data_IF_924381203867
#
_entry.id   IF_924381203867
#
_cell.length_a   1.000
_cell.length_b   1.000
_cell.length_c   1.000
_cell.angle_alpha   90.00
_cell.angle_beta   90.00
_cell.angle_gamma   90.00
#
_symmetry.space_group_name_H-M   'P 1'
#
loop_
_entity.id
_entity.type
_entity.pdbx_description
1 polymer ?
#
# COMPACT_ATOMS: atom_id res chain seq x y z
N UNK A 1 18.61 -58.43 19.17
CA UNK A 1 17.90 -57.65 19.97
C UNK A 1 17.30 -56.40 19.13
N UNK A 2 16.41 -55.97 18.40
CA UNK A 2 16.02 -54.81 17.64
C UNK A 2 15.75 -53.93 18.69
N UNK A 3 15.80 -52.95 18.77
CA UNK A 3 15.19 -51.58 19.37
C UNK A 3 13.60 -51.10 18.77
N UNK A 4 12.73 -51.05 19.71
CA UNK A 4 11.39 -50.62 19.39
C UNK A 4 11.60 -49.50 18.69
N UNK A 5 10.67 -48.55 17.50
CA UNK A 5 10.54 -47.21 17.26
C UNK A 5 10.16 -45.97 18.12
N UNK A 6 10.80 -45.22 18.18
CA UNK A 6 10.08 -44.33 19.42
C UNK A 6 9.05 -43.62 18.91
N UNK A 7 8.06 -43.34 19.18
CA UNK A 7 6.92 -42.35 18.68
C UNK A 7 7.12 -40.82 19.09
N UNK A 8 7.30 -40.08 17.70
CA UNK A 8 7.60 -39.05 17.69
C UNK A 8 5.84 -38.41 17.94
N UNK A 9 5.91 -37.80 19.55
CA UNK A 9 4.71 -36.60 19.79
C UNK A 9 4.59 -35.94 18.96
N UNK A 10 3.38 -35.46 18.11
CA UNK A 10 2.71 -34.45 17.35
C UNK A 10 2.51 -33.67 17.77
N UNK A 11 2.50 -32.03 17.81
CA UNK A 11 3.02 -31.32 19.13
C UNK A 11 1.38 -30.74 18.70
N UNK A 12 0.49 -31.00 20.25
CA UNK A 12 -0.77 -30.24 20.10
C UNK A 12 -1.12 -29.26 19.63
N UNK A 13 -2.23 -29.16 18.62
CA UNK A 13 -2.90 -28.12 18.20
C UNK A 13 -3.03 -26.97 19.54
N UNK A 14 -2.78 -26.07 19.34
CA UNK A 14 -3.41 -24.82 20.97
C UNK A 14 -4.73 -24.59 20.22
N UNK A 15 -5.66 -24.84 20.97
CA UNK A 15 -6.80 -24.95 20.86
C UNK A 15 -7.16 -23.04 20.45
N UNK A 16 -7.65 -22.77 19.34
CA UNK A 16 -8.22 -21.85 18.80
C UNK A 16 -9.07 -20.96 19.79
N UNK A 17 -9.14 -20.31 20.97
CA UNK A 17 -10.03 -19.95 22.03
C UNK A 17 -11.00 -18.89 20.93
N UNK A 18 -12.41 -19.56 20.89
CA UNK A 18 -13.32 -19.06 19.99
C UNK A 18 -13.34 -17.51 20.29
N UNK A 19 -12.90 -16.72 19.16
CA UNK A 19 -13.04 -15.34 19.59
C UNK A 19 -14.29 -14.77 19.12
N UNK A 20 -14.79 -14.32 20.32
CA UNK A 20 -16.32 -13.98 20.36
C UNK A 20 -16.65 -12.67 19.66
N UNK A 21 -17.66 -12.42 18.94
CA UNK A 21 -17.88 -11.01 18.04
C UNK A 21 -18.35 -10.22 18.87
N UNK A 22 -17.44 -8.88 18.82
CA UNK A 22 -17.95 -7.31 19.91
C UNK A 22 -18.17 -6.65 18.84
N UNK A 23 -20.56 -6.08 19.06
CA UNK A 23 -20.97 -5.52 18.21
C UNK A 23 -20.67 -4.27 18.42
N UNK A 24 -19.55 -3.44 19.31
CA UNK A 24 -18.97 -2.62 19.28
C UNK A 24 -17.86 -2.39 17.75
N UNK A 25 -17.48 -2.93 17.53
CA UNK A 25 -16.14 -3.23 16.58
C UNK A 25 -16.77 -3.66 15.16
N UNK A 26 -17.70 -4.53 15.15
CA UNK A 26 -18.57 -5.18 13.83
C UNK A 26 -19.70 -4.51 13.52
N UNK A 27 -19.74 -4.28 12.14
CA UNK A 27 -21.54 -3.97 12.08
C UNK A 27 -22.75 -5.50 11.77
N UNK A 28 -21.70 -6.76 11.68
CA UNK A 28 -22.37 -7.69 11.72
C UNK A 28 -21.40 -8.90 12.00
N UNK A 29 -21.96 -10.52 11.75
CA UNK A 29 -21.05 -11.72 11.88
C UNK A 29 -20.01 -11.73 10.19
N UNK A 30 -20.65 -11.33 9.20
CA UNK A 30 -19.94 -11.38 8.18
C UNK A 30 -18.73 -10.46 8.50
N UNK A 31 -18.79 -9.32 9.06
CA UNK A 31 -18.03 -7.89 8.99
C UNK A 31 -16.64 -8.63 10.03
N UNK A 32 -17.28 -9.40 10.85
CA UNK A 32 -16.15 -9.97 12.08
C UNK A 32 -15.48 -11.48 11.83
N UNK A 33 -15.84 -12.03 10.69
CA UNK A 33 -15.62 -13.37 9.96
C UNK A 33 -14.66 -12.28 8.94
N UNK A 34 -14.62 -11.39 8.57
CA UNK A 34 -13.40 -10.55 7.38
C UNK A 34 -12.22 -10.66 8.22
N UNK A 35 -12.79 -9.62 9.44
CA UNK A 35 -11.59 -9.23 10.18
C UNK A 35 -10.47 -10.35 11.07
N UNK A 36 -11.67 -11.81 11.26
CA UNK A 36 -10.90 -12.62 12.00
C UNK A 36 -9.76 -13.94 10.72
N UNK A 37 -10.72 -14.00 9.35
CA UNK A 37 -10.02 -14.85 8.60
C UNK A 37 -8.85 -13.89 7.47
N UNK A 38 -9.18 -12.79 7.84
CA UNK A 38 -7.80 -11.56 6.90
C UNK A 38 -7.36 -10.67 7.59
N UNK A 39 -8.36 -9.40 7.84
CA UNK A 39 -7.55 -8.52 8.27
C UNK A 39 -6.71 -8.58 9.94
N UNK A 40 -7.20 -9.42 10.47
CA UNK A 40 -6.40 -9.83 11.83
C UNK A 40 -5.04 -9.76 11.47
N UNK A 41 -4.51 -10.81 10.37
CA UNK A 41 -3.33 -11.03 9.44
C UNK A 41 -3.01 -10.12 9.14
N UNK A 42 -3.35 -9.20 8.42
CA UNK A 42 -2.99 -8.48 7.48
C UNK A 42 -1.99 -7.78 7.51
N UNK A 43 -1.19 -7.34 6.59
CA UNK A 43 0.29 -6.80 6.95
C UNK A 43 0.35 -5.59 6.95
N UNK A 44 0.84 -4.99 7.70
CA UNK A 44 0.91 -3.63 7.82
C UNK A 44 1.80 -3.15 7.10
N UNK A 45 1.77 -2.45 6.57
CA UNK A 45 2.80 -0.96 5.34
C UNK A 45 2.81 0.16 5.79
N UNK A 46 3.56 0.88 6.72
CA UNK A 46 3.59 1.89 7.20
C UNK A 46 4.41 2.66 6.47
N UNK A 47 3.74 3.89 6.50
CA UNK A 47 4.36 5.19 5.92
C UNK A 47 5.27 6.16 6.61
N UNK A 48 6.35 6.09 6.22
CA UNK A 48 7.66 7.02 6.90
C UNK A 48 7.78 8.02 6.69
N UNK A 49 8.20 8.94 7.58
CA UNK A 49 8.67 10.09 7.39
C UNK A 49 9.70 10.48 6.80
N UNK A 50 9.33 11.36 5.60
CA UNK A 50 10.27 11.87 4.26
C UNK A 50 11.29 13.23 4.55
N UNK A 51 12.42 13.28 4.89
CA UNK A 51 13.29 14.21 5.13
C UNK A 51 13.69 14.98 3.86
N UNK A 52 12.61 15.43 3.22
CA UNK A 52 12.88 16.39 1.81
C UNK A 52 14.36 17.47 2.07
N UNK A 53 14.27 17.92 3.24
CA UNK A 53 15.22 19.18 3.77
C UNK A 53 16.69 18.26 3.81
N UNK A 54 16.85 17.42 4.32
CA UNK A 54 18.19 16.59 4.52
C UNK A 54 18.24 15.64 3.16
N UNK A 55 17.47 15.38 2.56
CA UNK A 55 17.81 14.82 0.63
C UNK A 55 17.82 16.08 -0.15
N UNK A 56 18.41 17.47 0.05
CA UNK A 56 18.35 18.65 -1.01
C UNK A 56 19.37 18.44 -1.84
N UNK A 57 20.66 17.83 -1.76
CA UNK A 57 21.44 17.39 -2.39
C UNK A 57 21.77 16.54 -3.44
N UNK A 58 20.26 16.11 -3.73
CA UNK A 58 19.92 14.91 -4.68
C UNK A 58 18.31 15.91 -5.25
N UNK A 59 18.05 14.87 -6.62
CA UNK A 59 16.74 15.03 -7.35
C UNK A 59 15.93 14.57 -6.53
N UNK A 60 15.58 14.37 -5.58
CA UNK A 60 14.28 13.89 -5.12
C UNK A 60 13.23 14.89 -4.46
N UNK A 61 13.93 15.85 -3.86
CA UNK A 61 12.79 17.27 -3.71
C UNK A 61 11.76 17.49 -4.39
N UNK A 62 12.96 17.42 -6.00
CA UNK A 62 11.95 18.07 -7.40
C UNK A 62 10.97 17.31 -7.75
N UNK A 63 10.93 16.16 -7.46
CA UNK A 63 9.83 15.33 -7.49
C UNK A 63 8.91 15.32 -6.61
N UNK A 64 8.80 16.54 -6.04
CA UNK A 64 7.50 16.42 -4.74
C UNK A 64 7.51 17.98 -4.69
N UNK A 65 8.41 19.18 -5.63
CA UNK A 65 8.00 20.41 -5.52
C UNK A 65 6.57 20.57 -6.13
N UNK A 66 5.71 21.44 -5.65
CA UNK A 66 4.74 22.00 -5.84
C UNK A 66 3.37 20.99 -5.79
N UNK A 67 3.65 19.93 -6.00
CA UNK A 67 2.84 18.53 -5.48
C UNK A 67 1.45 19.02 -4.11
N UNK A 68 2.02 19.46 -3.42
CA UNK A 68 1.06 19.47 -2.07
C UNK A 68 0.69 18.37 -1.05
N UNK A 69 2.04 17.25 -1.26
CA UNK A 69 2.00 16.04 -0.97
C UNK A 69 2.36 15.96 0.73
N UNK A 70 2.72 16.91 1.29
CA UNK A 70 3.26 16.80 2.47
C UNK A 70 3.01 16.07 3.40
N UNK A 71 1.43 16.12 3.79
CA UNK A 71 0.92 15.18 4.50
C UNK A 71 0.83 13.63 4.25
N UNK A 72 1.52 13.60 3.04
CA UNK A 72 1.41 12.32 2.60
C UNK A 72 2.87 11.42 2.93
N UNK A 73 4.31 13.12 3.14
CA UNK A 73 5.20 12.49 3.14
C UNK A 73 6.06 12.20 4.76
N UNK A 74 5.43 13.93 5.47
CA UNK A 74 6.30 14.69 6.44
C UNK A 74 5.39 15.03 7.17
N UNK A 75 4.14 15.02 7.31
CA UNK A 75 3.01 15.32 8.07
C UNK A 75 2.23 13.98 8.51
N UNK A 76 2.75 13.38 9.12
CA UNK A 76 2.09 12.13 9.40
C UNK A 76 1.74 11.95 10.68
N UNK A 77 0.38 11.28 11.02
CA UNK A 77 -0.28 11.43 12.61
C UNK A 77 -0.28 10.09 12.93
N UNK A 78 0.42 10.14 14.28
CA UNK A 78 0.39 8.51 15.16
C UNK A 78 -0.94 7.80 14.88
N UNK A 79 -0.52 6.58 14.10
CA UNK A 79 -1.47 5.22 14.14
C UNK A 79 -1.87 4.75 14.99
N UNK A 80 -3.06 4.05 15.00
CA UNK A 80 -3.98 3.78 16.16
C UNK A 80 -4.63 2.58 15.02
N UNK A 81 -3.49 1.23 15.14
CA UNK A 81 -3.36 -0.34 14.63
C UNK A 81 -4.72 -0.90 14.69
N UNK A 82 -5.71 -1.32 15.28
CA UNK A 82 -6.52 -1.55 15.72
C UNK A 82 -8.05 -0.58 15.11
N UNK A 83 -7.76 0.33 15.22
CA UNK A 83 -9.24 1.14 14.09
C UNK A 83 -8.66 1.07 12.86
N UNK A 84 -7.16 0.54 11.91
CA UNK A 84 -7.09 0.17 10.50
C UNK A 84 -7.80 -1.23 10.40
N UNK A 85 -7.16 -2.24 11.11
CA UNK A 85 -8.17 -3.22 11.27
C UNK A 85 -9.75 -3.48 10.82
N UNK A 86 -10.30 -2.60 12.18
CA UNK A 86 -11.47 -2.60 12.11
C UNK A 86 -11.92 -1.61 10.54
N UNK A 87 -11.58 -1.10 10.44
CA UNK A 87 -11.87 0.04 9.19
C UNK A 87 -12.11 -1.12 7.77
N UNK A 88 -10.99 -1.53 7.70
CA UNK A 88 -10.85 -2.67 6.39
C UNK A 88 -11.68 -3.95 6.53
N UNK A 89 -11.78 -4.22 8.09
CA UNK A 89 -12.89 -5.09 8.01
C UNK A 89 -14.72 -4.98 7.75
N UNK A 90 -14.81 -3.56 8.41
CA UNK A 90 -16.17 -3.24 8.13
C UNK A 90 -16.57 -2.72 6.71
N UNK A 91 -15.92 -2.27 6.15
CA UNK A 91 -15.72 -1.48 4.54
C UNK A 91 -16.14 -2.06 3.88
N UNK A 92 -17.45 -1.78 2.84
CA UNK A 92 -18.08 -1.93 2.14
C UNK A 92 -18.12 -1.13 0.58
N UNK A 93 -17.74 -1.57 -0.67
CA UNK A 93 -17.71 -0.98 -1.41
C UNK A 93 -18.94 -0.97 -2.37
N UNK A 94 -19.25 0.52 -2.74
CA UNK A 94 -20.75 1.06 -3.06
C UNK A 94 -20.35 1.92 -4.12
N UNK A 95 -20.87 1.78 -5.23
CA UNK A 95 -20.64 2.41 -6.67
C UNK A 95 -18.96 3.16 -6.90
N UNK A 96 -19.00 4.51 -6.76
CA UNK A 96 -17.52 5.53 -6.45
C UNK A 96 -17.16 5.93 -5.28
N UNK A 97 -17.80 4.79 -4.31
CA UNK A 97 -17.68 5.23 -2.79
C UNK A 97 -17.13 4.52 -1.54
N UNK A 98 -16.70 4.40 -0.52
CA UNK A 98 -16.29 3.28 0.51
C UNK A 98 -17.45 3.32 1.50
N UNK A 99 -18.16 2.54 1.88
CA UNK A 99 -19.08 2.51 2.84
C UNK A 99 -18.16 2.01 4.32
N UNK A 100 -18.12 3.03 4.99
CA UNK A 100 -17.32 2.49 6.11
C UNK A 100 -17.94 2.52 7.45
N UNK A 101 -17.63 1.94 8.43
CA UNK A 101 -17.98 1.82 9.57
C UNK A 101 -17.33 1.39 10.38
N UNK A 102 -16.77 2.54 11.72
CA UNK A 102 -15.13 2.32 12.74
C UNK A 102 -16.22 2.91 13.83
N UNK A 103 -15.61 2.38 14.78
CA UNK A 103 -16.26 2.55 16.81
C UNK A 103 -17.35 3.13 16.66
N UNK A 104 -17.97 2.72 15.63
CA UNK A 104 -20.02 2.38 15.52
C UNK A 104 -20.52 3.96 14.63
N UNK A 105 -19.38 4.98 14.32
CA UNK A 105 -19.97 5.68 13.05
C UNK A 105 -19.78 5.09 11.85
N UNK A 106 -20.80 5.73 11.38
CA UNK A 106 -20.97 5.46 9.96
C UNK A 106 -20.43 6.53 9.15
N UNK A 107 -19.09 6.71 8.04
CA UNK A 107 -19.53 7.29 7.18
C UNK A 107 -18.71 7.47 5.47
N UNK A 108 -18.77 7.55 4.77
CA UNK A 108 -18.79 7.60 3.43
C UNK A 108 -16.99 8.09 3.01
N UNK A 109 -16.20 7.68 1.83
CA UNK A 109 -14.92 8.19 1.88
C UNK A 109 -14.94 8.07 0.36
N UNK A 110 -14.61 9.27 -0.94
CA UNK A 110 -14.34 8.75 -2.31
C UNK A 110 -12.95 9.21 -2.10
N UNK A 111 -12.64 9.71 -3.36
CA UNK A 111 -11.37 10.32 -3.78
C UNK A 111 -11.02 11.80 -3.24
N UNK A 112 -12.22 12.63 -3.41
CA UNK A 112 -12.95 14.20 -3.34
C UNK A 112 -12.68 14.09 -1.66
N UNK A 113 -13.24 13.34 -0.55
CA UNK A 113 -12.76 13.24 0.67
C UNK A 113 -11.25 12.98 0.97
N UNK A 114 -10.21 12.56 0.10
CA UNK A 114 -9.13 12.47 0.08
C UNK A 114 -8.41 13.67 -0.15
N UNK A 115 -8.72 14.22 -1.67
CA UNK A 115 -8.17 15.80 -1.57
C UNK A 115 -8.57 16.84 -0.76
N UNK A 116 -9.80 16.73 -0.12
CA UNK A 116 -9.83 18.09 1.20
C UNK A 116 -8.92 17.50 2.51
N UNK A 117 -8.83 16.30 3.17
CA UNK A 117 -8.08 15.83 4.11
C UNK A 117 -6.22 16.49 3.46
N UNK A 118 -6.33 15.97 2.44
CA UNK A 118 -4.47 16.24 2.15
C UNK A 118 -4.77 17.73 1.33
N UNK A 119 -5.74 18.84 1.47
CA UNK A 119 -5.26 20.51 1.23
C UNK A 119 -5.44 20.06 -0.37
N UNK A 120 -5.35 19.73 -1.11
CA UNK A 120 -5.33 18.89 -2.98
C UNK A 120 -6.40 19.73 -3.38
N UNK A 121 -7.32 20.67 -3.08
CA UNK A 121 -8.59 20.55 -3.13
C UNK A 121 -8.24 22.08 -4.13
N UNK A 122 -8.37 22.38 -5.43
CA UNK A 122 -7.88 23.16 -6.76
C UNK A 122 -7.13 23.08 -7.32
N UNK A 123 -6.45 21.74 -7.65
CA UNK A 123 -5.83 21.30 -8.29
C UNK A 123 -6.22 20.92 -9.73
N UNK A 124 -7.08 21.46 -10.56
CA UNK A 124 -8.00 21.12 -11.46
C UNK A 124 -7.55 20.50 -12.55
N UNK A 125 -8.72 19.51 -12.70
CA UNK A 125 -7.79 18.40 -13.70
C UNK A 125 -8.17 18.87 -14.85
N UNK A 126 -6.79 19.29 -15.19
CA UNK A 126 -6.44 19.70 -16.60
C UNK A 126 -6.27 18.63 -17.79
N UNK A 127 -7.18 17.73 -17.89
CA UNK A 127 -7.16 16.25 -18.59
C UNK A 127 -6.04 15.24 -18.85
N UNK A 128 -5.25 15.41 -17.68
CA UNK A 128 -4.39 14.10 -17.60
C UNK A 128 -4.85 12.91 -17.44
N UNK A 129 -4.22 12.29 -18.84
CA UNK A 129 -4.82 10.80 -19.14
C UNK A 129 -4.11 10.07 -17.47
N UNK A 130 -4.73 9.43 -16.58
CA UNK A 130 -4.07 8.55 -15.56
C UNK A 130 -3.01 7.63 -16.23
N UNK A 131 -1.70 7.69 -15.19
CA UNK A 131 -0.91 6.74 -15.37
C UNK A 131 -1.43 5.34 -15.42
N UNK A 132 -2.41 5.03 -14.83
CA UNK A 132 -2.66 3.33 -15.25
C UNK A 132 -2.86 3.11 -16.52
N UNK A 133 -3.15 4.07 -17.66
CA UNK A 133 -3.98 4.09 -18.98
C UNK A 133 -2.32 4.08 -19.70
N UNK A 134 -1.49 4.44 -19.58
CA UNK A 134 -0.12 4.40 -20.21
C UNK A 134 0.34 3.08 -20.50
N UNK A 135 0.42 2.77 -21.40
CA UNK A 135 1.03 1.58 -22.06
C UNK A 135 2.17 1.59 -22.58
N UNK A 136 3.23 1.22 -21.45
CA UNK A 136 4.85 1.54 -21.89
C UNK A 136 5.45 0.17 -21.92
N UNK A 137 6.65 -0.16 -22.74
CA UNK A 137 7.41 -1.23 -22.94
C UNK A 137 8.27 -0.81 -21.59
N UNK A 138 8.88 -1.83 -21.21
CA UNK A 138 9.49 -1.72 -19.41
C UNK A 138 11.16 -1.28 -20.30
N UNK A 139 11.34 -1.34 -21.73
CA UNK A 139 12.51 -1.02 -21.96
C UNK A 139 12.29 0.56 -22.18
N UNK A 140 11.44 1.19 -22.63
CA UNK A 140 11.29 2.91 -22.74
C UNK A 140 11.66 3.13 -21.34
N UNK A 141 10.34 2.65 -20.09
CA UNK A 141 10.72 2.72 -18.51
C UNK A 141 11.96 2.50 -17.93
N UNK A 142 12.96 1.78 -18.76
CA UNK A 142 14.26 1.38 -18.13
C UNK A 142 15.35 2.47 -18.64
N UNK A 143 15.37 3.48 -19.97
CA UNK A 143 15.95 4.13 -20.45
C UNK A 143 15.09 5.44 -19.39
N UNK A 144 14.41 5.42 -18.82
CA UNK A 144 14.01 7.20 -17.88
C UNK A 144 14.52 6.90 -16.79
N UNK A 145 14.34 5.57 -15.97
CA UNK A 145 14.66 5.72 -14.53
C UNK A 145 15.69 4.28 -14.27
N UNK A 146 16.01 3.81 -14.97
CA UNK A 146 17.32 2.82 -15.04
C UNK A 146 16.83 1.09 -14.45
N UNK A 147 17.55 0.66 -13.99
CA UNK A 147 17.91 -0.31 -13.15
C UNK A 147 17.58 -1.35 -14.42
N UNK A 148 17.40 -3.04 -13.83
CA UNK A 148 17.67 -4.28 -14.57
C UNK A 148 16.26 -5.41 -14.86
N UNK A 149 16.02 -5.56 -15.60
CA UNK A 149 14.39 -6.10 -15.61
C UNK A 149 14.91 -7.48 -15.26
N UNK A 150 13.63 -8.43 -14.45
CA UNK A 150 14.01 -9.36 -13.91
C UNK A 150 12.45 -9.99 -14.30
N UNK A 151 12.58 -10.66 -15.39
CA UNK A 151 10.98 -10.89 -15.96
C UNK A 151 10.14 -10.19 -16.19
N UNK A 152 8.90 -9.59 -15.71
CA UNK A 152 7.97 -8.84 -15.97
C UNK A 152 8.45 -7.47 -15.20
N UNK A 153 9.24 -7.24 -14.26
CA UNK A 153 9.57 -6.79 -13.37
C UNK A 153 11.09 -6.10 -13.50
N UNK A 154 11.06 -4.68 -12.52
CA UNK A 154 12.55 -4.16 -12.59
C UNK A 154 12.99 -4.56 -11.11
N UNK A 155 14.57 -4.71 -11.10
CA UNK A 155 15.27 -4.83 -9.87
C UNK A 155 15.15 -3.73 -9.50
N UNK A 156 14.82 -3.27 -8.27
CA UNK A 156 15.17 -2.09 -7.95
C UNK A 156 16.76 -1.85 -6.92
N UNK A 157 17.23 -3.32 -6.57
CA UNK A 157 18.71 -2.81 -6.44
C UNK A 157 19.86 -2.66 -6.89
N UNK A 158 19.12 -2.53 -8.57
CA UNK A 158 20.19 -2.30 -9.79
C UNK A 158 19.91 -0.84 -10.16
N UNK A 159 19.10 -0.32 -9.28
CA UNK A 159 18.55 1.25 -9.47
C UNK A 159 19.94 1.97 -8.88
N UNK A 160 20.48 3.33 -9.36
CA UNK A 160 21.10 4.06 -8.25
C UNK A 160 20.53 4.55 -7.35
N UNK A 161 21.67 5.22 -6.14
CA UNK A 161 20.94 5.00 -4.38
C UNK A 161 19.95 6.28 -4.73
N UNK A 162 19.76 6.80 -5.40
CA UNK A 162 18.91 7.90 -5.30
C UNK A 162 17.56 7.81 -5.95
N UNK A 163 17.86 7.12 -6.42
CA UNK A 163 16.51 6.73 -7.25
C UNK A 163 15.93 5.10 -6.43
N UNK A 164 17.16 4.44 -6.04
CA UNK A 164 16.11 3.42 -5.00
C UNK A 164 15.64 4.02 -3.48
N UNK A 165 16.20 5.37 -3.33
CA UNK A 165 15.57 5.86 -2.14
C UNK A 165 14.47 6.31 -2.63
N UNK A 166 14.18 7.10 -3.98
CA UNK A 166 13.32 7.49 -4.35
C UNK A 166 11.43 6.55 -4.25
N UNK A 167 12.67 5.60 -4.72
CA UNK A 167 11.65 4.16 -5.16
C UNK A 167 10.76 3.60 -3.58
N UNK A 168 12.24 3.63 -2.31
CA UNK A 168 11.60 3.56 -1.39
C UNK A 168 10.38 4.81 -0.73
N UNK A 169 10.20 5.72 -0.56
CA UNK A 169 9.48 6.31 -0.81
C UNK A 169 8.39 6.28 -1.58
N UNK A 170 8.56 5.51 -2.38
CA UNK A 170 6.90 5.71 -2.87
C UNK A 170 6.43 4.21 -2.95
N UNK A 171 7.29 3.49 -2.27
CA UNK A 171 6.83 1.78 -2.04
C UNK A 171 6.21 1.80 -0.71
N UNK A 172 6.49 2.97 0.45
CA UNK A 172 5.83 3.36 1.97
C UNK A 172 4.85 4.04 1.77
N UNK A 173 5.09 5.13 1.21
CA UNK A 173 4.18 6.26 1.13
C UNK A 173 3.13 6.62 0.25
N UNK A 174 3.45 6.78 -1.11
CA UNK A 174 2.36 6.73 -2.25
C UNK A 174 1.81 5.17 -3.15
N UNK A 175 2.79 4.53 -3.19
CA UNK A 175 2.04 2.93 -3.80
C UNK A 175 2.68 1.74 -3.50
N UNK A 176 2.13 1.59 -1.81
CA UNK A 176 2.59 0.71 -0.93
C UNK A 176 2.52 -0.78 -1.59
N UNK A 177 3.64 -1.56 -1.09
CA UNK A 177 4.32 -3.08 -1.00
C UNK A 177 4.69 -3.62 -0.08
N UNK A 178 4.78 -4.94 -0.47
CA UNK A 178 5.29 -5.30 0.70
C UNK A 178 6.95 -6.20 0.32
N UNK A 179 7.12 -6.46 -1.17
CA UNK A 179 8.09 -6.66 -1.56
C UNK A 179 8.92 -5.18 -1.99
N UNK A 180 9.97 -4.90 -1.70
CA UNK A 180 10.88 -4.08 -2.28
C UNK A 180 11.69 -4.02 -3.11
N UNK A 181 12.53 -5.03 -3.16
CA UNK A 181 13.65 -5.77 -4.57
C UNK A 181 12.75 -5.42 -5.71
N UNK A 182 11.49 -5.44 -6.07
CA UNK A 182 11.05 -5.62 -7.49
C UNK A 182 9.69 -4.47 -7.52
N UNK A 183 9.42 -3.52 -8.64
CA UNK A 183 8.28 -3.14 -8.81
C UNK A 183 8.02 -3.39 -10.54
N UNK A 184 6.49 -4.33 -10.46
CA UNK A 184 6.00 -4.11 -11.97
C UNK A 184 6.01 -3.23 -12.76
N UNK A 185 5.27 -3.20 -14.18
CA UNK A 185 5.16 -2.61 -15.10
C UNK A 185 4.66 -0.98 -14.40
N UNK A 186 3.14 -1.04 -14.35
CA UNK A 186 2.37 0.09 -13.33
C UNK A 186 2.97 0.54 -12.06
N UNK A 187 3.82 -0.20 -11.38
CA UNK A 187 4.80 1.09 -10.33
C UNK A 187 6.08 1.99 -10.65
N UNK A 188 6.38 0.95 -12.28
CA UNK A 188 7.64 1.68 -12.98
C UNK A 188 7.44 2.70 -13.54
N UNK A 189 5.96 2.66 -14.43
CA UNK A 189 5.64 3.86 -15.15
C UNK A 189 5.42 4.74 -13.69
N UNK A 190 4.36 4.43 -12.51
CA UNK A 190 4.51 5.55 -11.42
C UNK A 190 5.54 6.39 -10.95
N UNK A 191 6.72 5.49 -11.09
CA UNK A 191 8.09 6.15 -10.66
C UNK A 191 8.21 7.12 -11.99
N UNK A 192 8.39 6.41 -13.02
CA UNK A 192 8.83 7.32 -14.15
C UNK A 192 8.05 9.02 -13.76
N UNK A 193 6.42 8.85 -13.94
CA UNK A 193 5.80 9.70 -13.79
C UNK A 193 5.97 10.60 -12.66
N UNK A 194 6.73 10.24 -11.47
CA UNK A 194 7.08 10.88 -10.36
C UNK A 194 8.57 11.82 -10.80
N UNK A 195 9.32 10.96 -11.43
CA UNK A 195 10.97 11.23 -11.52
C UNK A 195 10.88 12.82 -12.74
N UNK A 196 9.84 12.45 -13.63
CA UNK A 196 9.56 13.33 -14.73
C UNK A 196 8.62 14.58 -14.09
N UNK A 197 8.14 14.77 -13.29
CA UNK A 197 7.19 15.52 -12.66
C UNK A 197 6.43 15.94 -13.13
N UNK A 198 5.80 14.90 -13.56
CA UNK A 198 4.46 14.68 -14.55
C UNK A 198 3.44 14.67 -13.19
N UNK A 199 1.88 15.24 -14.32
CA UNK A 199 0.43 15.15 -13.15
C UNK A 199 0.43 13.66 -13.07
N UNK A 200 0.12 13.70 -11.36
CA UNK A 200 -0.23 12.07 -10.89
C UNK A 200 -1.70 12.48 -10.11
N UNK A 201 -2.76 11.74 -10.41
CA UNK A 201 -4.14 11.64 -9.64
C UNK A 201 -4.00 11.21 -8.67
N UNK A 202 -3.14 11.68 -7.66
CA UNK A 202 -2.66 10.59 -6.06
C UNK A 202 -3.84 10.55 -5.52
N UNK A 203 -5.06 10.97 -5.21
CA UNK A 203 -6.03 11.09 -4.39
C UNK A 203 -7.30 9.83 -4.64
N UNK A 204 -7.09 9.79 -6.61
CA UNK A 204 -7.57 8.93 -7.30
C UNK A 204 -7.10 7.54 -7.04
N UNK A 205 -5.56 7.59 -6.99
CA UNK A 205 -4.89 6.51 -7.01
C UNK A 205 -4.26 5.79 -5.66
N UNK A 206 -4.97 6.92 -4.69
CA UNK A 206 -4.78 6.39 -3.19
C UNK A 206 -6.37 5.59 -2.78
N UNK A 207 -7.32 6.54 -3.65
CA UNK A 207 -9.21 5.70 -3.03
C UNK A 207 -8.87 3.97 -4.23
N UNK A 208 -8.43 4.01 -5.22
CA UNK A 208 -8.47 2.45 -5.81
C UNK A 208 -7.27 1.44 -5.37
N UNK A 209 -6.09 2.07 -4.39
CA UNK A 209 -5.31 1.15 -4.19
C UNK A 209 -6.12 0.58 -2.58
N UNK A 210 -6.96 1.44 -2.00
CA UNK A 210 -7.57 1.08 -0.69
C UNK A 210 -8.76 0.13 -1.20
N UNK A 211 -9.48 0.83 -1.88
CA UNK A 211 -10.46 -0.50 -2.49
C UNK A 211 -10.23 -1.41 -2.94
N UNK A 212 -9.16 -2.17 -3.91
CA UNK A 212 -8.19 -3.08 -4.35
C UNK A 212 -7.67 -3.96 -2.54
N UNK A 213 -7.17 -3.27 -1.95
CA UNK A 213 -6.75 -4.05 -0.45
C UNK A 213 -7.64 -4.56 0.27
N UNK A 214 -9.11 -3.55 0.55
CA UNK A 214 -10.66 -3.98 0.48
C UNK A 214 -11.17 -4.99 0.47
N UNK A 215 -11.35 -5.25 -0.80
CA UNK A 215 -11.58 -6.97 -1.69
C UNK A 215 -10.51 -7.71 -1.97
N UNK A 216 -9.60 -7.82 -1.54
CA UNK A 216 -8.32 -8.78 -1.09
C UNK A 216 -8.63 -9.35 0.16
N UNK A 217 -9.09 -10.86 -0.27
CA UNK A 217 -9.05 -11.76 0.87
C UNK A 217 -8.40 -12.65 1.38
N UNK A 218 -6.94 -12.63 0.92
CA UNK A 218 -5.82 -13.69 1.09
C UNK A 218 -4.49 -12.13 1.17
N UNK A 219 -3.94 -12.47 2.59
CA UNK A 219 -2.90 -11.74 3.11
C UNK A 219 -2.72 -10.13 2.14
N UNK A 220 -4.36 -9.39 3.06
CA UNK A 220 -4.16 -8.05 3.02
C UNK A 220 -3.39 -7.59 3.30
N UNK A 221 -2.94 -6.21 2.44
CA UNK A 221 -2.25 -5.03 2.70
C UNK A 221 -3.01 -4.07 3.63
N UNK A 222 -2.99 -3.66 4.80
CA UNK A 222 -2.82 -2.65 5.15
C UNK A 222 -2.28 -1.25 5.12
N UNK A 223 -2.87 -0.31 4.46
CA UNK A 223 -2.25 0.68 3.80
C UNK A 223 -2.52 1.94 3.97
N UNK A 224 -1.59 3.04 3.88
CA UNK A 224 -2.16 4.42 4.12
C UNK A 224 -2.88 4.78 5.54
N UNK A 225 -2.21 4.43 6.48
CA UNK A 225 -2.29 4.37 8.18
C UNK A 225 -2.37 5.75 8.28
N UNK A 226 -1.56 6.66 8.06
CA UNK A 226 -1.97 8.33 8.40
C UNK A 226 -2.59 8.97 7.78
N UNK A 227 -2.84 8.56 6.24
CA UNK A 227 -4.16 8.96 5.87
C UNK A 227 -5.37 9.14 6.53
N UNK A 228 -5.63 7.51 6.51
CA UNK A 228 -6.84 6.98 7.24
C UNK A 228 -7.09 7.54 8.66
N UNK A 229 -6.09 7.78 9.37
CA UNK A 229 -6.39 8.08 10.68
C UNK A 229 -6.79 9.93 10.95
N UNK A 230 -6.12 10.63 9.34
CA UNK A 230 -7.15 11.96 9.20
C UNK A 230 -8.14 11.83 8.61
N UNK A 231 -8.67 11.05 7.89
CA UNK A 231 -10.03 10.88 7.58
C UNK A 231 -10.66 10.05 8.64
N UNK A 232 -10.49 9.77 9.80
CA UNK A 232 -10.92 8.88 10.46
C UNK A 232 -11.30 10.55 11.79
N UNK A 233 -10.63 11.41 11.49
CA UNK A 233 -10.51 12.83 12.21
C UNK A 233 -11.99 13.66 11.79
N UNK A 234 -11.34 13.79 10.57
CA UNK A 234 -12.77 14.47 9.73
C UNK A 234 -13.62 13.95 9.65
N UNK A 235 -14.40 12.83 9.49
CA UNK A 235 -15.43 12.18 9.80
C UNK A 235 -16.05 12.02 11.13
N UNK A 236 -15.32 12.38 11.85
CA UNK A 236 -15.94 12.52 13.23
C UNK A 236 -15.46 11.71 14.10
N UNK A 237 -15.02 10.48 13.92
CA UNK A 237 -14.36 8.98 14.88
C UNK A 237 -13.62 9.39 15.89
N UNK A 238 -14.15 8.50 16.76
CA UNK A 238 -13.51 8.84 18.43
C UNK A 238 -12.45 7.70 18.60
N UNK A 239 -10.87 8.65 18.43
CA UNK A 239 -9.74 7.87 18.39
C UNK A 239 -9.79 7.44 19.98
N UNK A 240 -9.33 6.43 20.72
CA UNK A 240 -9.29 6.18 22.03
C UNK A 240 -7.71 6.46 22.74
N UNK A 241 -7.88 6.92 23.49
CA UNK A 241 -6.61 7.73 24.35
C UNK A 241 -6.05 6.47 24.98
N UNK A 242 -6.47 5.57 25.46
CA UNK A 242 -6.20 4.09 26.14
C UNK A 242 -5.36 3.21 24.97
N UNK A 243 -5.52 3.46 24.11
CA UNK A 243 -4.64 2.54 22.65
C UNK A 243 -3.31 3.73 22.20
N UNK A 244 -2.10 2.42 22.61
CA UNK A 244 -0.53 3.11 22.32
C UNK A 244 -0.63 3.00 21.09
N UNK A 245 -0.25 4.40 20.43
CA UNK A 245 0.10 4.27 19.17
C UNK A 245 0.86 3.25 18.45
N UNK A 246 1.28 3.25 17.07
CA UNK A 246 2.13 1.84 16.81
C UNK A 246 4.04 3.12 16.96
N UNK A 247 4.73 1.82 16.81
CA UNK A 247 5.80 2.38 17.10
C UNK A 247 6.09 3.47 15.47
N UNK A 248 6.95 4.59 15.76
CA UNK A 248 6.98 5.14 14.18
C UNK A 248 8.77 4.84 13.39
N UNK A 249 8.02 4.40 12.19
CA UNK A 249 9.34 3.91 11.63
C UNK A 249 10.30 4.79 11.31
N UNK A 250 11.53 4.26 10.97
CA UNK A 250 12.79 5.55 10.71
C UNK A 250 12.65 6.12 9.96
N UNK A 251 12.91 7.30 9.89
CA UNK A 251 12.91 8.17 8.57
C UNK A 251 13.59 7.68 7.10
N UNK A 252 13.32 8.38 6.04
CA UNK A 252 13.99 8.34 4.85
C UNK A 252 14.38 9.53 5.08
N UNK A 253 15.42 9.54 4.75
CA UNK A 253 16.69 10.57 4.89
C UNK A 253 17.82 10.28 4.19
N UNK A 254 19.05 11.28 4.41
CA UNK A 254 20.04 10.89 4.04
C UNK A 254 21.15 9.87 4.14
N UNK A 255 20.88 9.52 5.50
CA UNK A 255 21.18 8.19 5.99
C UNK A 255 21.26 7.00 5.19
N UNK A 256 19.66 7.08 4.79
CA UNK A 256 18.78 5.69 4.17
C UNK A 256 19.57 5.59 2.54
N UNK A 257 20.33 6.84 2.11
CA UNK A 257 20.76 6.65 0.41
C UNK A 257 22.29 6.39 1.16
N UNK A 258 22.96 6.52 2.18
CA UNK A 258 24.31 5.88 2.59
C UNK A 258 23.96 4.46 3.06
N UNK A 259 22.77 3.89 3.40
CA UNK A 259 22.83 2.50 3.76
C UNK A 259 22.92 2.14 2.53
N UNK A 260 22.02 2.23 1.29
CA UNK A 260 21.87 1.38 0.33
C UNK A 260 23.14 1.89 -0.35
N UNK A 261 23.81 2.79 -0.15
CA UNK A 261 25.16 2.48 -1.08
C UNK A 261 26.21 2.00 -0.37
N UNK A 262 26.06 1.43 0.88
CA UNK A 262 26.97 0.42 1.90
C UNK A 262 26.72 -1.20 1.61
N UNK A 263 25.69 -0.96 1.93
CA UNK A 263 25.02 -2.36 1.22
C UNK A 263 24.56 -2.99 -0.28
N UNK A 264 26.20 -3.45 -0.62
CA UNK A 264 26.09 -4.41 -1.68
C UNK A 264 25.38 -5.43 -1.40
N UNK A 265 24.24 -6.41 -2.14
CA UNK A 265 23.53 -7.29 -1.62
C UNK A 265 25.04 -8.47 -1.66
N UNK A 266 25.44 -8.82 -0.63
CA UNK A 266 26.49 -10.18 -0.14
C UNK A 266 24.99 -11.22 -0.44
N UNK A 267 25.56 -12.19 -1.72
CA UNK A 267 25.25 -13.62 -1.88
C UNK A 267 24.25 -14.21 -1.15
N UNK A 268 24.16 -13.82 0.25
CA UNK A 268 23.67 -14.99 1.21
C UNK A 268 22.12 -14.51 1.68
N UNK A 269 21.30 -14.87 1.34
CA UNK A 269 19.90 -15.38 1.89
C UNK A 269 18.97 -15.82 0.62
N UNK A 270 18.85 -17.09 0.38
CA UNK A 270 18.38 -18.13 -0.27
C UNK A 270 17.61 -18.23 1.15
N UNK A 271 16.32 -18.20 0.79
CA UNK A 271 15.47 -19.28 1.21
C UNK A 271 13.97 -18.28 2.17
N UNK A 272 13.04 -18.22 1.21
CA UNK A 272 11.77 -17.89 1.27
C UNK A 272 10.54 -17.72 -0.61
N UNK A 273 10.79 -19.14 -1.13
CA UNK A 273 9.83 -19.19 -2.14
C UNK A 273 8.83 -19.01 -1.67
N UNK A 274 7.98 -17.74 -1.19
CA UNK A 274 6.47 -17.93 -1.56
C UNK A 274 5.76 -17.86 -3.22
N UNK A 275 5.57 -18.81 -3.23
CA UNK A 275 4.28 -18.73 -4.24
C UNK A 275 3.26 -17.71 -4.23
N UNK A 276 2.86 -17.01 -5.27
CA UNK A 276 2.05 -15.89 -5.35
C UNK A 276 1.59 -14.46 -5.39
N UNK A 277 2.45 -14.51 -6.82
CA UNK A 277 1.96 -13.22 -7.58
C UNK A 277 1.12 -13.54 -9.38
N UNK A 278 0.39 -14.52 -9.20
CA UNK A 278 -0.01 -15.19 -10.38
C UNK A 278 -1.47 -14.72 -10.75
N UNK A 279 -2.11 -13.87 -10.14
CA UNK A 279 -3.70 -13.57 -10.13
C UNK A 279 -4.57 -12.33 -10.37
N UNK A 280 -3.37 -11.29 -11.32
CA UNK A 280 -3.55 -9.98 -11.76
C UNK A 280 -3.72 -9.93 -13.26
N UNK A 281 -4.59 -11.05 -13.68
CA UNK A 281 -4.11 -10.85 -15.53
C UNK A 281 -5.33 -11.44 -16.51
N UNK A 282 -6.39 -12.06 -15.59
CA UNK A 282 -7.77 -12.38 -16.21
C UNK A 282 -9.33 -11.70 -16.03
N UNK A 283 -9.14 -10.69 -15.75
CA UNK A 283 -10.28 -10.11 -16.06
C UNK A 283 -10.56 -8.53 -16.86
N UNK A 284 -10.11 -8.88 -18.39
CA UNK A 284 -10.15 -7.95 -19.71
C UNK A 284 -9.96 -9.11 -20.31
N UNK A 285 -10.92 -9.98 -21.28
CA UNK A 285 -11.24 -10.33 -21.98
C UNK A 285 -12.98 -11.14 -22.42
N UNK A 286 -13.77 -10.79 -22.27
CA UNK A 286 -15.12 -11.17 -22.40
C UNK A 286 -16.15 -10.22 -22.62
N UNK A 287 -15.88 -9.25 -23.75
CA UNK A 287 -17.03 -8.34 -23.81
C UNK A 287 -17.36 -7.55 -26.06
N UNK A 288 -17.18 -8.49 -26.18
CA UNK A 288 -17.76 -8.24 -27.87
C UNK A 288 -17.70 -10.21 -28.68
N UNK A 289 -19.11 -10.02 -28.06
CA UNK A 289 -20.22 -10.00 -30.26
C UNK A 289 -21.47 -11.29 -29.89
N UNK A 290 -22.03 -10.72 -29.97
CA UNK A 290 -22.91 -11.20 -30.78
C UNK A 290 -24.48 -9.84 -30.89
N UNK A 291 -24.12 -9.37 -32.10
CA UNK A 291 -25.15 -8.55 -32.78
C UNK A 291 -25.17 -9.00 -34.20
N UNK A 292 -25.91 -9.52 -34.54
CA UNK A 292 -27.27 -9.27 -36.08
C UNK A 292 -27.47 -11.30 -36.23
N UNK A 293 -28.81 -11.04 -36.61
CA UNK A 293 -29.93 -11.99 -37.52
C UNK A 293 -30.50 -11.91 -36.28
N UNK A 294 -32.00 -11.83 -36.93
CA UNK A 294 -32.71 -11.64 -38.11
C UNK A 294 -33.70 -10.70 -37.31
#
# INVERSE_FOLDING_TARGET
>A
MNPSPTKKKTPAKKSDKMMKMDHNLFRSVHHFERYRDSFMRGTIIQERFVDLGNLKDTFIPSCFEGRGWDKLLSDLPAVCEPLIREFYANTVIREDELRCWVRRKEFTIDAHDIDEVLGLEGLEDHGFTNYKDRILSIETIQTCIGGQREGRCLNTTAFPADMRCLTTIMMFNLYPVRKLTTINNARAIFLMELKEKTFIDISSHIFDSIVDETITTFRPKLIFHSLLMRLFRAKGVVIPQDISPMPTPSAIDKLTIIRIQVYLPSDEEEGDQGEGDQMETEIVATGQASSSRS
#
